data_IF_528007214188
#
_entry.id   IF_528007214188
#
_cell.length_a   1.000
_cell.length_b   1.000
_cell.length_c   1.000
_cell.angle_alpha   90.00
_cell.angle_beta   90.00
_cell.angle_gamma   90.00
#
_symmetry.space_group_name_H-M   'P 1'
#
loop_
_entity.id
_entity.type
_entity.pdbx_description
1 polymer ?
#
# COMPACT_ATOMS: atom_id res chain seq x y z
N UNK A 1 12.24 -1.50 -18.10
CA UNK A 1 13.33 -1.10 -16.76
C UNK A 1 13.05 -3.03 -16.70
N UNK A 2 11.80 -3.35 -16.03
CA UNK A 2 11.69 -5.21 -15.53
C UNK A 2 12.67 -6.17 -16.97
N UNK A 3 12.08 -6.13 -17.77
CA UNK A 3 12.56 -7.04 -18.55
C UNK A 3 14.19 -6.67 -18.68
N UNK A 4 14.84 -5.61 -18.43
CA UNK A 4 15.87 -5.44 -18.70
C UNK A 4 16.90 -5.89 -17.21
N UNK A 5 16.40 -5.63 -16.47
CA UNK A 5 16.72 -6.29 -15.05
C UNK A 5 16.58 -7.70 -14.98
N UNK A 6 15.71 -8.28 -15.55
CA UNK A 6 15.38 -9.57 -14.85
C UNK A 6 15.53 -10.31 -15.90
N UNK A 7 16.88 -10.25 -17.01
CA UNK A 7 17.10 -10.95 -18.26
C UNK A 7 17.50 -11.94 -18.29
N UNK A 8 18.69 -12.49 -17.00
CA UNK A 8 19.12 -13.96 -16.62
C UNK A 8 18.11 -14.47 -16.25
N UNK A 9 16.94 -14.39 -16.06
CA UNK A 9 16.33 -15.06 -15.03
C UNK A 9 15.36 -15.38 -16.20
N UNK A 10 14.52 -14.56 -16.79
CA UNK A 10 13.78 -14.61 -18.17
C UNK A 10 14.27 -15.68 -19.20
N UNK A 11 16.18 -15.42 -19.41
CA UNK A 11 16.85 -16.31 -20.68
C UNK A 11 16.55 -17.77 -19.94
N UNK A 12 16.98 -18.24 -18.60
CA UNK A 12 16.91 -19.27 -18.02
C UNK A 12 15.79 -20.29 -17.41
N UNK A 13 14.53 -19.12 -17.03
CA UNK A 13 12.89 -19.19 -17.56
C UNK A 13 12.55 -20.39 -18.74
N UNK A 14 12.97 -19.36 -19.67
CA UNK A 14 12.62 -19.98 -21.27
C UNK A 14 13.40 -21.23 -21.92
N UNK A 15 14.86 -21.30 -21.39
CA UNK A 15 15.25 -23.10 -21.63
C UNK A 15 14.80 -24.11 -20.59
N UNK A 16 14.14 -23.57 -19.50
CA UNK A 16 13.77 -24.72 -18.58
C UNK A 16 12.21 -25.01 -18.91
N UNK A 17 11.59 -24.47 -19.58
CA UNK A 17 10.17 -24.69 -20.61
C UNK A 17 10.19 -25.04 -22.26
N UNK A 18 11.67 -25.37 -22.56
CA UNK A 18 11.52 -26.02 -23.36
C UNK A 18 11.28 -25.09 -24.93
N UNK A 19 11.02 -23.88 -24.52
CA UNK A 19 10.79 -22.40 -25.64
C UNK A 19 12.17 -22.26 -26.84
N UNK A 20 13.26 -22.29 -25.64
CA UNK A 20 14.14 -21.67 -26.52
C UNK A 20 15.69 -23.04 -26.11
N UNK A 21 15.85 -23.68 -27.38
CA UNK A 21 17.51 -24.60 -26.98
C UNK A 21 18.58 -23.93 -26.37
N UNK A 22 18.88 -22.65 -26.94
CA UNK A 22 20.28 -22.37 -27.04
C UNK A 22 20.35 -20.06 -26.07
N UNK A 23 21.54 -20.08 -25.37
CA UNK A 23 21.23 -18.96 -24.83
C UNK A 23 21.01 -17.61 -25.69
N UNK A 24 21.75 -17.98 -26.99
CA UNK A 24 21.74 -16.84 -27.83
C UNK A 24 20.44 -16.43 -28.50
N UNK A 25 19.74 -17.79 -28.74
CA UNK A 25 18.07 -17.33 -29.10
C UNK A 25 17.15 -17.19 -27.97
N UNK A 26 17.27 -17.20 -27.19
CA UNK A 26 16.53 -16.89 -25.68
C UNK A 26 16.96 -15.28 -25.50
N UNK A 27 18.01 -14.99 -25.44
CA UNK A 27 18.82 -13.41 -26.08
C UNK A 27 18.18 -12.68 -26.81
N UNK A 28 17.79 -13.25 -28.01
CA UNK A 28 17.06 -12.98 -28.99
C UNK A 28 15.85 -12.58 -28.91
N UNK A 29 15.18 -13.44 -28.20
CA UNK A 29 13.46 -13.22 -28.06
C UNK A 29 13.60 -12.24 -27.10
N UNK A 30 14.07 -12.02 -26.24
CA UNK A 30 14.14 -11.15 -25.01
C UNK A 30 14.20 -10.06 -25.73
N UNK A 31 15.00 -9.72 -26.86
CA UNK A 31 15.70 -8.40 -27.18
C UNK A 31 14.18 -7.87 -28.29
N UNK A 32 13.64 -9.15 -28.75
CA UNK A 32 12.61 -8.54 -29.64
C UNK A 32 11.30 -8.52 -29.35
N UNK A 33 11.16 -8.43 -27.57
CA UNK A 33 9.75 -8.08 -26.88
C UNK A 33 8.56 -9.06 -27.16
N UNK A 34 9.14 -10.42 -27.16
CA UNK A 34 7.75 -11.28 -27.89
C UNK A 34 6.52 -11.55 -26.55
N UNK A 35 5.40 -12.00 -26.77
CA UNK A 35 4.57 -11.81 -25.97
C UNK A 35 5.11 -13.07 -24.61
N UNK A 36 5.91 -14.11 -24.85
CA UNK A 36 6.03 -15.60 -24.51
C UNK A 36 6.86 -14.84 -23.13
N UNK A 37 7.74 -13.23 -23.37
CA UNK A 37 8.78 -13.07 -22.43
C UNK A 37 8.10 -12.12 -21.29
N UNK A 38 6.76 -11.44 -21.37
CA UNK A 38 5.66 -11.08 -20.36
C UNK A 38 5.18 -12.14 -19.37
N UNK A 39 5.13 -13.09 -20.25
CA UNK A 39 4.55 -14.20 -19.47
C UNK A 39 5.21 -14.92 -18.08
N UNK A 40 6.62 -15.18 -18.87
CA UNK A 40 7.68 -15.02 -17.79
C UNK A 40 8.42 -14.54 -16.95
N UNK A 41 7.84 -13.34 -17.89
CA UNK A 41 8.34 -12.10 -16.63
C UNK A 41 7.52 -12.46 -15.46
N UNK A 42 6.04 -12.21 -15.45
CA UNK A 42 5.76 -11.96 -14.50
C UNK A 42 5.85 -13.62 -13.38
N UNK A 43 6.03 -14.76 -14.15
CA UNK A 43 6.18 -15.76 -13.19
C UNK A 43 7.33 -15.27 -12.08
N UNK A 44 8.86 -14.84 -13.26
CA UNK A 44 10.32 -14.60 -12.19
C UNK A 44 10.24 -13.08 -11.10
N UNK A 45 8.77 -12.53 -11.84
CA UNK A 45 9.00 -11.07 -10.69
C UNK A 45 8.30 -11.43 -9.03
N UNK A 46 7.22 -13.06 -9.46
CA UNK A 46 6.63 -13.04 -8.36
C UNK A 46 7.88 -13.54 -7.10
N UNK A 47 8.75 -14.11 -7.70
CA UNK A 47 9.78 -15.21 -7.04
C UNK A 47 10.69 -14.30 -6.50
N UNK A 48 10.72 -12.75 -6.56
CA UNK A 48 12.16 -12.26 -6.17
C UNK A 48 11.69 -10.74 -6.09
N UNK A 49 12.24 -10.72 -4.85
CA UNK A 49 11.88 -9.23 -3.88
C UNK A 49 12.99 -8.25 -4.84
N UNK A 50 13.07 -6.56 -4.77
CA UNK A 50 13.54 -5.61 -5.31
C UNK A 50 14.06 -4.76 -3.99
N UNK A 51 14.86 -4.32 -3.76
CA UNK A 51 15.50 -3.19 -2.82
C UNK A 51 15.34 -2.18 -4.19
N UNK A 52 14.59 -1.09 -3.07
CA UNK A 52 14.76 0.34 -3.38
C UNK A 52 15.35 1.44 -2.51
N UNK A 53 16.19 1.76 -3.24
CA UNK A 53 17.20 3.29 -2.26
C UNK A 53 17.16 4.43 -2.87
N UNK A 54 16.93 5.41 -1.77
CA UNK A 54 16.97 6.72 -2.49
C UNK A 54 18.35 7.27 -1.70
N UNK A 55 19.42 8.12 -2.97
CA UNK A 55 20.51 8.92 -2.18
C UNK A 55 19.76 10.15 -2.07
N UNK A 56 20.19 11.14 -1.02
CA UNK A 56 21.38 10.44 -0.10
C UNK A 56 20.95 9.04 0.97
N UNK A 57 21.72 8.12 1.21
CA UNK A 57 21.48 6.95 1.91
C UNK A 57 21.59 7.46 3.91
N UNK A 58 20.96 8.27 4.76
CA UNK A 58 21.45 8.46 5.66
C UNK A 58 21.16 7.84 7.15
N UNK A 59 20.24 6.55 6.63
CA UNK A 59 19.61 4.97 7.59
C UNK A 59 19.27 4.41 6.77
N UNK A 60 19.44 3.18 7.75
CA UNK A 60 18.74 1.64 7.17
C UNK A 60 17.34 1.77 6.77
N UNK A 61 16.69 2.26 6.76
CA UNK A 61 15.26 2.67 6.31
C UNK A 61 15.28 3.57 5.02
N UNK A 62 16.45 4.35 4.38
CA UNK A 62 16.36 4.39 3.13
C UNK A 62 17.23 3.31 2.21
N UNK A 63 16.89 2.27 2.18
CA UNK A 63 16.99 1.02 1.57
C UNK A 63 15.80 -0.20 2.12
N UNK A 64 14.93 -0.41 1.77
CA UNK A 64 13.63 -1.22 1.94
C UNK A 64 13.38 -1.98 0.71
N UNK A 65 13.16 -3.56 0.81
CA UNK A 65 12.13 -4.41 -0.01
C UNK A 65 11.31 -4.45 -0.34
N UNK A 66 10.70 -4.54 -1.57
CA UNK A 66 9.63 -4.49 -1.94
C UNK A 66 9.63 -5.81 -2.98
N UNK A 67 8.22 -6.70 -2.93
CA UNK A 67 7.55 -7.58 -3.89
C UNK A 67 7.15 -6.65 -5.56
N UNK A 68 8.14 -6.46 -6.31
CA UNK A 68 7.81 -5.78 -7.37
C UNK A 68 6.32 -6.09 -7.98
N UNK A 69 5.24 -4.84 -8.66
CA UNK A 69 3.92 -5.16 -9.26
C UNK A 69 4.42 -4.51 -11.02
N UNK A 70 3.87 -5.44 -11.94
CA UNK A 70 4.30 -4.62 -13.21
C UNK A 70 2.81 -3.62 -13.66
N UNK A 71 3.78 -2.63 -14.10
CA UNK A 71 2.70 -1.74 -14.02
C UNK A 71 2.93 -1.37 -15.81
N UNK A 72 2.31 -0.68 -16.47
CA UNK A 72 3.05 0.07 -17.66
C UNK A 72 3.48 1.53 -17.36
N UNK A 73 4.30 1.85 -18.12
CA UNK A 73 4.81 3.12 -18.00
C UNK A 73 6.65 3.11 -17.87
N UNK A 74 7.19 4.12 -17.42
CA UNK A 74 8.85 4.75 -16.89
C UNK A 74 8.98 4.74 -15.50
N UNK A 75 7.95 5.21 -14.72
CA UNK A 75 8.18 5.54 -13.95
C UNK A 75 7.91 4.58 -12.91
N UNK A 76 8.28 4.79 -11.30
CA UNK A 76 8.67 3.90 -10.17
C UNK A 76 7.54 3.94 -9.09
N UNK A 77 6.43 3.47 -9.41
CA UNK A 77 5.46 3.33 -8.21
C UNK A 77 5.50 3.16 -6.39
N UNK A 78 5.74 3.99 -5.67
CA UNK A 78 5.58 3.21 -4.17
C UNK A 78 4.51 3.87 -3.50
N UNK A 79 4.66 3.23 -2.47
CA UNK A 79 3.38 3.23 -1.51
C UNK A 79 3.67 5.05 -0.62
N UNK A 80 2.36 5.24 -0.41
CA UNK A 80 2.51 6.78 0.18
C UNK A 80 3.65 6.81 1.34
N UNK A 81 2.99 5.62 2.43
CA UNK A 81 3.12 5.53 3.83
C UNK A 81 4.83 5.16 3.77
N UNK A 82 5.99 4.96 2.61
CA UNK A 82 6.88 4.70 2.57
C UNK A 82 7.95 6.32 2.31
N UNK A 83 6.73 6.89 1.98
CA UNK A 83 8.14 7.80 1.05
C UNK A 83 8.38 8.68 2.46
N UNK A 84 8.25 8.69 4.06
CA UNK A 84 8.55 8.97 4.97
C UNK A 84 9.50 8.31 5.27
N UNK A 85 10.16 7.21 4.91
CA UNK A 85 11.37 6.31 5.63
C UNK A 85 12.57 7.42 4.13
N UNK A 86 11.69 6.91 2.99
CA UNK A 86 13.11 7.53 2.29
C UNK A 86 13.19 9.17 1.75
N UNK A 87 12.76 9.80 2.71
CA UNK A 87 12.85 11.34 2.75
C UNK A 87 12.23 11.80 1.61
N UNK A 88 11.70 10.92 0.82
CA UNK A 88 11.20 10.94 -0.64
C UNK A 88 9.89 12.28 -1.18
N UNK A 89 9.60 12.73 -1.94
CA UNK A 89 8.57 13.31 -2.83
C UNK A 89 8.26 13.00 -3.81
N UNK A 90 7.37 13.90 -4.98
CA UNK A 90 6.99 13.56 -6.36
C UNK A 90 7.82 14.86 -7.05
N UNK A 91 8.36 15.32 -6.59
CA UNK A 91 8.70 16.51 -7.81
C UNK A 91 9.77 16.12 -8.19
N UNK A 92 10.49 14.85 -8.33
CA UNK A 92 11.61 14.42 -9.74
C UNK A 92 12.66 13.68 -8.72
N UNK A 93 11.94 13.51 -7.60
CA UNK A 93 13.11 12.27 -7.16
C UNK A 93 13.23 10.86 -7.77
N UNK A 94 14.83 10.58 -7.70
CA UNK A 94 14.77 9.12 -8.13
C UNK A 94 15.49 8.29 -7.47
N UNK A 95 14.89 6.76 -7.78
CA UNK A 95 15.60 5.81 -6.92
C UNK A 95 16.05 4.44 -7.57
N UNK A 96 16.59 4.28 -7.17
CA UNK A 96 17.73 2.79 -7.44
C UNK A 96 16.83 1.61 -7.34
N UNK A 97 16.88 0.46 -8.05
CA UNK A 97 16.83 -0.15 -7.96
C UNK A 97 17.71 -1.45 -8.10
N UNK A 98 17.67 -2.33 -6.86
CA UNK A 98 18.46 -3.65 -6.78
C UNK A 98 17.98 -5.05 -6.95
N UNK A 99 18.49 -6.04 -7.66
CA UNK A 99 17.78 -7.31 -7.61
C UNK A 99 19.14 -8.09 -6.39
N UNK A 100 18.82 -8.80 -5.53
CA UNK A 100 19.35 -9.84 -4.79
C UNK A 100 19.43 -11.42 -5.31
N UNK A 101 20.45 -11.34 -6.49
CA UNK A 101 20.53 -12.97 -7.06
C UNK A 101 20.76 -13.67 -6.19
N UNK A 102 21.72 -13.83 -4.84
CA UNK A 102 21.40 -15.58 -4.40
C UNK A 102 20.41 -15.63 -3.31
N UNK A 103 19.59 -16.84 -3.18
CA UNK A 103 19.35 -17.67 -2.29
C UNK A 103 19.18 -16.88 -0.77
N UNK A 104 20.18 -16.81 -0.17
CA UNK A 104 20.55 -16.26 1.10
C UNK A 104 20.15 -14.56 1.22
N UNK A 105 20.67 -13.82 -0.21
CA UNK A 105 19.76 -12.73 0.19
C UNK A 105 18.62 -12.50 0.06
N UNK A 106 17.86 -13.54 -1.06
CA UNK A 106 16.25 -13.39 -1.12
C UNK A 106 16.00 -13.48 -0.37
N UNK A 107 16.15 -14.09 1.07
CA UNK A 107 15.85 -14.65 2.03
C UNK A 107 16.14 -13.73 3.29
N UNK A 108 16.92 -12.78 3.29
CA UNK A 108 17.53 -11.93 3.75
C UNK A 108 16.15 -10.61 3.47
N UNK A 109 16.37 -10.70 2.55
CA UNK A 109 15.32 -9.23 1.66
C UNK A 109 14.14 -9.43 2.54
N UNK A 110 13.55 -10.71 2.16
CA UNK A 110 12.04 -10.80 2.63
C UNK A 110 11.80 -11.38 4.20
N UNK A 111 12.68 -11.79 4.82
CA UNK A 111 12.48 -11.96 6.29
C UNK A 111 12.81 -10.22 6.95
N UNK A 112 13.47 -9.49 6.40
CA UNK A 112 14.26 -7.92 7.57
C UNK A 112 13.88 -7.24 6.85
N UNK A 113 14.78 -7.25 5.46
CA UNK A 113 13.84 -5.91 4.69
C UNK A 113 13.03 -5.12 4.31
N UNK A 114 12.00 -6.22 3.98
CA UNK A 114 10.29 -5.79 3.61
C UNK A 114 10.23 -5.02 4.62
N UNK A 115 9.42 -3.86 3.67
CA UNK A 115 8.83 -2.45 4.35
C UNK A 115 8.16 -2.95 5.39
N UNK A 116 7.13 -3.90 5.72
CA UNK A 116 6.03 -4.53 6.66
C UNK A 116 6.74 -4.49 7.70
N UNK A 117 8.03 -4.95 7.56
CA UNK A 117 8.78 -5.33 9.16
C UNK A 117 9.78 -3.82 9.65
N UNK A 118 9.71 -3.15 8.45
CA UNK A 118 10.64 -1.58 9.26
C UNK A 118 9.24 -0.49 9.28
N UNK A 119 8.39 -0.69 10.11
CA UNK A 119 7.15 0.05 10.73
C UNK A 119 7.85 1.15 11.45
N UNK A 120 8.92 1.00 12.41
CA UNK A 120 8.92 1.65 13.74
C UNK A 120 11.08 2.58 13.36
N UNK A 121 10.79 3.20 13.71
CA UNK A 121 12.31 4.56 13.78
C UNK A 121 12.91 3.45 14.93
N UNK A 122 14.18 3.07 14.53
CA UNK A 122 15.19 2.18 14.73
C UNK A 122 15.75 3.12 16.50
N UNK A 123 15.72 4.22 16.08
CA UNK A 123 15.88 5.15 17.41
C UNK A 123 15.19 5.56 18.32
N UNK A 124 14.15 5.73 17.97
CA UNK A 124 12.57 6.12 19.12
C UNK A 124 11.93 5.05 19.41
N UNK A 125 11.56 3.95 18.42
CA UNK A 125 10.72 2.71 18.46
C UNK A 125 9.04 4.00 17.72
N UNK A 126 9.34 4.76 17.41
CA UNK A 126 8.26 5.72 16.71
C UNK A 126 7.87 4.91 15.62
N UNK A 127 6.44 4.74 15.03
CA UNK A 127 5.89 4.84 13.80
C UNK A 127 6.52 5.52 13.03
N UNK A 128 6.98 5.13 11.84
CA UNK A 128 7.73 5.81 10.44
C UNK A 128 6.37 5.77 9.62
N UNK A 129 5.60 5.07 9.72
CA UNK A 129 4.14 4.72 8.63
C UNK A 129 2.66 5.54 8.99
N UNK A 130 3.37 6.99 9.45
CA UNK A 130 2.11 7.23 10.05
C UNK A 130 1.73 8.14 8.66
N UNK A 131 0.21 8.20 8.54
CA UNK A 131 -0.41 8.80 7.63
C UNK A 131 0.03 10.79 7.13
N UNK A 132 0.36 10.91 6.53
CA UNK A 132 0.79 12.70 6.68
C UNK A 132 -0.56 13.13 5.57
N UNK A 133 -0.14 14.44 5.46
CA UNK A 133 -1.11 15.68 4.44
C UNK A 133 -2.25 15.13 4.57
N UNK A 134 -2.80 14.78 3.01
CA UNK A 134 -4.68 14.74 2.72
C UNK A 134 -5.31 13.55 3.55
N UNK A 135 -4.39 12.43 3.80
CA UNK A 135 -4.70 11.10 4.77
C UNK A 135 -5.11 11.27 6.17
N UNK A 136 -4.56 12.80 6.72
CA UNK A 136 -4.58 13.26 8.05
C UNK A 136 -5.96 14.18 8.05
N UNK A 137 -6.02 14.93 6.60
CA UNK A 137 -7.19 15.70 6.55
C UNK A 137 -8.25 14.91 6.62
N UNK A 138 -8.19 14.04 5.22
CA UNK A 138 -9.18 13.01 5.16
C UNK A 138 -10.38 12.73 6.47
N UNK A 139 -9.40 12.15 6.86
CA UNK A 139 -9.61 11.45 8.64
C UNK A 139 -10.11 12.63 9.47
N UNK A 140 -9.58 13.79 9.95
CA UNK A 140 -10.15 15.10 10.29
C UNK A 140 -10.91 15.37 10.06
N UNK A 141 -11.78 15.82 8.70
CA UNK A 141 -12.77 16.38 7.64
C UNK A 141 -13.80 15.32 8.38
N UNK A 142 -13.61 13.59 8.40
CA UNK A 142 -14.58 12.81 8.61
C UNK A 142 -15.10 12.71 9.97
N UNK A 143 -14.25 13.06 10.94
CA UNK A 143 -14.39 12.37 12.29
C UNK A 143 -14.73 13.70 13.10
N UNK A 144 -14.48 15.23 12.54
CA UNK A 144 -14.93 16.24 12.66
C UNK A 144 -16.62 16.65 12.80
N UNK A 145 -17.08 17.04 13.94
CA UNK A 145 -18.69 17.21 14.35
C UNK A 145 -18.87 19.12 13.65
N UNK A 146 -20.37 19.06 13.42
CA UNK A 146 -20.32 20.49 13.06
C UNK A 146 -21.76 20.86 13.96
N UNK A 147 -22.16 21.51 14.79
CA UNK A 147 -23.29 22.28 15.36
C UNK A 147 -23.94 22.48 14.20
N UNK A 148 -25.50 22.43 13.76
CA UNK A 148 -26.09 22.98 13.17
C UNK A 148 -26.18 22.25 11.73
N UNK A 149 -25.56 21.54 11.87
CA UNK A 149 -25.73 20.45 10.63
C UNK A 149 -27.18 19.44 10.19
N UNK A 150 -27.18 19.35 8.74
CA UNK A 150 -28.34 19.16 8.14
C UNK A 150 -28.86 17.32 9.55
N UNK A 151 -29.35 17.39 9.55
CA UNK A 151 -29.50 16.32 10.31
C UNK A 151 -29.10 15.96 11.97
N UNK A 152 -28.48 17.09 12.39
CA UNK A 152 -28.46 17.00 14.27
C UNK A 152 -29.64 16.52 14.85
N UNK A 153 -29.29 15.63 15.80
CA UNK A 153 -30.28 15.11 16.60
C UNK A 153 -31.10 13.83 16.19
N UNK A 154 -30.74 13.88 15.25
CA UNK A 154 -31.57 12.28 14.49
C UNK A 154 -31.18 11.13 14.88
N UNK A 155 -32.07 10.52 15.43
CA UNK A 155 -31.81 9.29 16.49
C UNK A 155 -32.45 7.71 15.49
N UNK A 156 -30.96 7.30 15.32
CA UNK A 156 -30.72 5.70 14.64
C UNK A 156 -30.61 4.46 15.21
N UNK A 157 -31.53 3.19 14.94
CA UNK A 157 -31.13 2.03 15.49
C UNK A 157 -30.16 1.01 15.26
N UNK A 158 -29.52 1.85 14.33
CA UNK A 158 -28.39 0.78 13.55
C UNK A 158 -27.05 1.87 12.86
N UNK A 159 -26.09 1.08 12.52
CA UNK A 159 -25.02 1.72 12.10
C UNK A 159 -25.53 1.87 10.59
N UNK A 160 -26.10 0.86 10.04
CA UNK A 160 -26.63 0.87 8.48
C UNK A 160 -27.71 1.60 8.75
N UNK A 161 -28.44 2.13 9.05
CA UNK A 161 -29.70 3.02 9.05
C UNK A 161 -28.97 4.42 9.07
N UNK A 162 -28.01 4.88 9.45
CA UNK A 162 -27.87 6.04 9.80
C UNK A 162 -26.64 6.42 8.30
N UNK A 163 -25.89 5.55 7.92
CA UNK A 163 -25.36 5.25 7.05
C UNK A 163 -26.28 5.91 5.72
N UNK A 164 -27.59 4.60 5.05
CA UNK A 164 -28.40 4.95 4.37
C UNK A 164 -28.87 6.05 4.40
N UNK A 165 -29.50 6.38 5.43
CA UNK A 165 -29.78 7.90 4.87
C UNK A 165 -29.04 9.24 4.86
N UNK A 166 -27.63 9.17 5.10
CA UNK A 166 -26.46 9.60 4.01
C UNK A 166 -26.64 9.61 2.96
N UNK A 167 -26.94 8.21 2.37
CA UNK A 167 -26.84 8.23 0.88
C UNK A 167 -27.51 8.93 0.39
N UNK A 168 -28.94 8.68 1.19
CA UNK A 168 -30.32 9.51 0.32
C UNK A 168 -30.28 10.74 0.92
N UNK A 169 -29.37 11.39 1.50
CA UNK A 169 -28.65 13.29 1.59
C UNK A 169 -30.05 13.67 2.12
N UNK A 170 -30.37 12.73 3.15
CA UNK A 170 -31.21 13.69 4.50
C UNK A 170 -30.18 14.11 5.65
N UNK A 171 -28.89 13.55 5.68
CA UNK A 171 -28.14 13.79 6.97
C UNK A 171 -26.93 14.45 6.45
N UNK A 172 -25.93 15.17 6.94
CA UNK A 172 -24.56 15.55 6.75
C UNK A 172 -23.48 14.24 7.74
N UNK A 173 -22.68 14.53 6.69
CA UNK A 173 -21.50 13.29 7.52
C UNK A 173 -20.91 13.61 8.84
N UNK A 174 -21.07 15.55 8.95
CA UNK A 174 -20.88 15.72 10.33
C UNK A 174 -21.61 16.50 11.11
N UNK A 175 -22.87 15.85 10.77
CA UNK A 175 -23.86 15.85 12.09
C UNK A 175 -23.75 15.16 13.25
N UNK A 176 -24.39 15.75 14.64
CA UNK A 176 -24.24 15.16 15.28
C UNK A 176 -25.31 14.26 15.44
N UNK A 177 -25.50 12.87 15.79
CA UNK A 177 -26.55 11.89 15.60
C UNK A 177 -26.48 10.94 16.77
N UNK A 178 -27.46 10.29 17.45
CA UNK A 178 -27.72 9.41 17.99
C UNK A 178 -27.83 8.10 17.40
N UNK A 179 -27.08 6.88 17.83
CA UNK A 179 -27.04 5.76 17.05
C UNK A 179 -26.76 4.71 18.47
N UNK A 180 -27.70 3.25 18.40
CA UNK A 180 -28.05 2.20 19.05
C UNK A 180 -26.48 1.57 18.80
N UNK A 181 -25.59 0.70 19.51
CA UNK A 181 -24.80 0.09 18.99
C UNK A 181 -25.55 -1.88 19.55
N UNK A 182 -25.34 -2.40 18.35
CA UNK A 182 -25.91 -3.71 18.70
C UNK A 182 -25.22 -4.71 19.46
N UNK A 183 -23.80 -4.36 19.03
CA UNK A 183 -23.27 -5.65 19.93
C UNK A 183 -23.30 -5.10 21.43
N UNK A 184 -23.18 -3.69 22.18
CA UNK A 184 -23.29 -3.95 23.71
C UNK A 184 -24.30 -3.09 24.02
N UNK A 185 -25.56 -4.31 24.34
CA UNK A 185 -26.03 -4.11 24.89
C UNK A 185 -27.58 -3.05 24.73
N UNK A 186 -27.51 -2.14 23.99
CA UNK A 186 -28.14 -1.44 22.86
C UNK A 186 -27.77 -0.10 23.92
N UNK A 187 -26.60 0.42 24.05
CA UNK A 187 -26.10 1.79 24.46
C UNK A 187 -26.33 2.60 23.67
N UNK A 188 -26.57 3.49 23.78
CA UNK A 188 -26.88 4.59 22.75
C UNK A 188 -25.89 5.42 22.70
N UNK A 189 -25.25 5.89 21.85
CA UNK A 189 -23.67 6.59 21.83
C UNK A 189 -23.99 7.86 20.82
N UNK A 190 -23.69 9.08 21.02
CA UNK A 190 -23.34 10.43 20.14
C UNK A 190 -22.42 10.23 19.44
N UNK A 191 -22.59 10.27 18.07
CA UNK A 191 -22.02 10.00 17.02
C UNK A 191 -21.89 11.24 15.98
N UNK A 192 -21.20 11.17 14.67
CA UNK A 192 -21.39 11.42 13.23
C UNK A 192 -21.65 9.92 12.62
N UNK A 193 -22.14 10.40 11.16
CA UNK A 193 -22.06 9.10 10.29
C UNK A 193 -20.33 8.93 10.00
N UNK A 194 -19.63 10.05 9.62
CA UNK A 194 -18.27 9.94 9.31
C UNK A 194 -17.70 8.95 9.98
N UNK A 195 -17.58 9.28 11.74
CA UNK A 195 -17.18 8.22 12.58
C UNK A 195 -17.58 7.12 12.59
N UNK A 196 -18.98 6.71 12.16
CA UNK A 196 -19.14 5.18 11.93
C UNK A 196 -18.49 4.89 10.76
N UNK A 197 -18.37 5.45 9.92
CA UNK A 197 -17.55 4.94 8.54
C UNK A 197 -15.97 4.84 8.60
N UNK A 198 -15.38 6.02 9.35
CA UNK A 198 -14.00 5.47 9.84
C UNK A 198 -13.82 4.35 11.16
N UNK A 199 -14.78 4.08 11.95
CA UNK A 199 -14.81 3.14 12.75
C UNK A 199 -15.25 1.56 11.67
N UNK A 200 -16.10 1.73 10.56
CA UNK A 200 -15.64 0.66 9.96
C UNK A 200 -14.44 -0.49 9.70
N UNK A 201 -12.84 0.60 9.53
CA UNK A 201 -11.98 0.28 9.00
C UNK A 201 -11.14 0.11 10.42
N UNK A 202 -11.85 -0.26 11.50
CA UNK A 202 -11.01 -0.19 12.44
C UNK A 202 -10.83 -1.38 12.79
N UNK A 203 -10.13 -2.41 13.21
CA UNK A 203 -10.37 -3.98 13.95
C UNK A 203 -11.30 -3.88 15.12
N UNK A 204 -12.04 -5.17 15.15
CA UNK A 204 -13.15 -5.09 16.46
C UNK A 204 -12.62 -4.85 17.76
N UNK A 205 -11.24 -4.63 17.57
CA UNK A 205 -10.75 -4.54 19.43
C UNK A 205 -10.27 -3.30 19.77
N UNK A 206 -10.78 -2.18 18.41
CA UNK A 206 -10.05 -0.82 18.44
C UNK A 206 -11.23 0.00 17.89
N UNK A 207 -12.56 -0.83 18.24
CA UNK A 207 -13.97 0.01 17.25
C UNK A 207 -14.63 0.91 18.82
N UNK A 208 -15.53 1.34 18.55
CA UNK A 208 -16.10 1.97 19.64
C UNK A 208 -16.60 0.86 20.84
#
# INVERSE_FOLDING_TARGET
MAVELFKPFIMRRLMEQGLTHNIKSARRLVERNKPEVYDILEEVVKEQPVLLNRAPTLHRLSIQAFEPVLINGSAIQIHPLVCAAFNADFDGDQMAIHIPLSKAAVKGAREIMLSTHNMLLPSSGEPIVTPTLDMVLGCYYLTTIIPGAKGEGTIFGSFEEAKLTYELGHIDLRAEIEVRRQQENGQRIKTSVGRIIFNDVLPPELGF
#
